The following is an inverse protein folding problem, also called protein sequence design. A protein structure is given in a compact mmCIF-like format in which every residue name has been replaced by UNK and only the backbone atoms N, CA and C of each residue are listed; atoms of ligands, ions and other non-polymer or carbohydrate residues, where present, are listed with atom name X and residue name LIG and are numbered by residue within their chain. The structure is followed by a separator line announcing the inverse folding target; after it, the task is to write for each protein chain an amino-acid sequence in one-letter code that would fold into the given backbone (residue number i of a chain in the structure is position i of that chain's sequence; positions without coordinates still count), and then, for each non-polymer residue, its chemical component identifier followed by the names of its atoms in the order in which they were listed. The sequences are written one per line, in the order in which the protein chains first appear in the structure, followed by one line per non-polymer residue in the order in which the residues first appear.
data_IF_328535728586
#
_entry.id   IF_328535728586
#
_cell.length_a   1.000
_cell.length_b   1.000
_cell.length_c   1.000
_cell.angle_alpha   90.00
_cell.angle_beta   90.00
_cell.angle_gamma   90.00
#
_symmetry.space_group_name_H-M   'P 1'
#
loop_
_entity.id
_entity.type
_entity.pdbx_description
1 polymer ?
#
# COMPACT_ATOMS: atom_id res chain seq x y z
N UNK A 1 25.55 16.34 9.59
CA UNK A 1 25.20 15.05 8.72
C UNK A 1 24.02 14.78 9.25
N UNK A 2 22.39 14.53 8.53
CA UNK A 2 21.87 13.64 9.06
C UNK A 2 21.89 11.92 9.25
N UNK A 3 21.45 11.56 10.41
CA UNK A 3 21.44 10.54 10.92
C UNK A 3 21.33 9.15 9.74
N UNK A 4 21.31 8.03 8.94
CA UNK A 4 20.98 7.36 7.97
C UNK A 4 20.32 5.88 8.64
N UNK A 5 20.17 5.16 8.01
CA UNK A 5 19.75 3.97 8.28
C UNK A 5 19.71 3.38 7.07
N UNK A 6 19.71 2.09 6.60
CA UNK A 6 20.02 0.39 6.20
C UNK A 6 18.57 0.19 6.28
N UNK A 7 17.96 -0.14 5.15
CA UNK A 7 16.79 -1.06 5.22
C UNK A 7 16.74 -1.84 4.34
N UNK A 8 15.80 -3.29 4.64
CA UNK A 8 15.44 -4.51 3.90
C UNK A 8 14.32 -4.75 4.22
N UNK A 9 13.76 -4.92 2.67
CA UNK A 9 12.34 -5.00 2.09
C UNK A 9 12.20 -6.52 1.43
N UNK A 10 11.84 -7.66 1.89
CA UNK A 10 11.56 -8.50 1.64
C UNK A 10 10.01 -8.42 0.39
N UNK A 11 10.72 -9.16 -1.37
CA UNK A 11 8.97 -9.23 -1.66
C UNK A 11 8.98 -10.35 -1.85
N UNK A 12 7.84 -10.93 -1.67
CA UNK A 12 7.43 -12.69 -1.80
C UNK A 12 7.30 -12.90 -3.67
N UNK A 13 7.48 -13.64 -3.74
CA UNK A 13 6.95 -14.48 -5.30
C UNK A 13 5.11 -13.45 -5.57
N UNK A 14 5.40 -12.97 -6.47
CA UNK A 14 3.77 -12.55 -6.76
C UNK A 14 3.03 -13.17 -7.41
N UNK A 15 2.88 -14.62 -7.38
CA UNK A 15 2.33 -15.55 -7.15
C UNK A 15 1.36 -16.26 -6.35
N UNK A 16 2.28 -15.58 -4.73
CA UNK A 16 1.92 -16.34 -3.87
C UNK A 16 1.49 -15.07 -2.73
N UNK A 17 1.96 -13.71 -2.95
CA UNK A 17 2.05 -12.49 -2.65
C UNK A 17 0.18 -12.06 -2.28
N UNK A 18 0.03 -11.81 -1.55
CA UNK A 18 -1.19 -11.23 -0.98
C UNK A 18 -2.43 -12.19 -1.97
N UNK A 19 -2.77 -13.28 -1.25
CA UNK A 19 -3.76 -14.29 -2.20
C UNK A 19 -5.62 -13.66 -1.28
N UNK A 20 -5.62 -12.52 -0.55
CA UNK A 20 -7.29 -12.26 0.08
C UNK A 20 -7.34 -10.93 -1.03
N UNK A 21 -5.95 -10.40 -1.41
CA UNK A 21 -5.97 -9.30 -2.35
C UNK A 21 -6.45 -9.48 -3.99
N UNK A 22 -6.73 -10.67 -4.46
CA UNK A 22 -7.45 -11.72 -5.53
C UNK A 22 -8.71 -10.80 -5.85
N UNK A 23 -9.23 -10.45 -7.27
CA UNK A 23 -10.37 -9.56 -7.55
C UNK A 23 -10.17 -8.46 -6.90
N UNK A 24 -9.52 -7.75 -6.17
CA UNK A 24 -9.48 -6.41 -6.14
C UNK A 24 -8.89 -5.47 -7.00
N UNK A 25 -8.18 -6.05 -8.07
CA UNK A 25 -7.94 -4.84 -9.30
C UNK A 25 -8.95 -5.29 -10.59
N UNK A 26 -9.71 -6.72 -10.54
CA UNK A 26 -10.36 -6.84 -11.95
C UNK A 26 -11.62 -7.42 -11.87
N UNK A 27 -12.70 -6.27 -10.61
CA UNK A 27 -13.97 -6.54 -10.55
C UNK A 27 -14.27 -7.60 -10.00
N UNK A 28 -13.53 -8.26 -9.12
CA UNK A 28 -13.49 -9.74 -8.53
C UNK A 28 -13.40 -10.64 -9.46
N UNK A 29 -12.62 -10.64 -10.67
CA UNK A 29 -12.84 -11.76 -11.51
C UNK A 29 -11.36 -12.92 -10.94
N UNK A 30 -10.34 -12.10 -10.39
CA UNK A 30 -9.57 -12.93 -9.24
C UNK A 30 -8.23 -13.45 -10.24
N UNK A 31 -8.51 -12.55 -11.31
CA UNK A 31 -7.25 -12.85 -12.33
C UNK A 31 -5.53 -13.16 -11.97
N UNK A 32 -5.01 -14.17 -11.94
CA UNK A 32 -3.34 -14.18 -11.40
C UNK A 32 -2.52 -13.21 -11.91
N UNK A 33 -2.65 -12.64 -13.62
CA UNK A 33 -1.82 -11.15 -13.99
C UNK A 33 -2.18 -9.93 -12.81
N UNK A 34 -3.77 -9.84 -13.08
CA UNK A 34 -4.46 -8.55 -12.75
C UNK A 34 -3.74 -8.58 -10.89
N UNK A 35 -3.82 -9.80 -10.34
CA UNK A 35 -3.25 -9.64 -8.89
C UNK A 35 -1.99 -10.11 -8.85
N UNK A 36 -1.17 -10.16 -9.70
CA UNK A 36 0.68 -9.90 -9.49
C UNK A 36 1.06 -8.49 -10.08
N UNK A 37 -0.04 -7.69 -10.93
CA UNK A 37 -0.01 -6.19 -11.35
C UNK A 37 0.05 -5.48 -10.05
N UNK A 38 -1.17 -5.83 -8.98
CA UNK A 38 -1.43 -5.03 -8.05
C UNK A 38 0.19 -5.37 -6.51
N UNK A 39 -0.04 -6.45 -6.76
CA UNK A 39 1.00 -6.66 -5.72
C UNK A 39 2.16 -6.21 -5.81
N UNK A 40 3.18 -6.26 -7.45
CA UNK A 40 4.25 -5.15 -7.72
C UNK A 40 3.99 -3.55 -7.56
N UNK A 41 2.92 -3.55 -7.58
CA UNK A 41 2.36 -1.20 -7.75
C UNK A 41 2.92 -1.48 -6.08
N UNK A 42 1.80 -1.80 -5.39
CA UNK A 42 2.26 -1.81 -3.62
C UNK A 42 3.57 -1.66 -3.25
N UNK A 43 4.24 -2.75 -3.93
CA UNK A 43 5.88 -2.55 -3.43
C UNK A 43 6.41 -1.97 -4.28
N UNK A 44 6.18 -1.37 -5.68
CA UNK A 44 6.84 -0.27 -6.10
C UNK A 44 6.51 1.13 -5.18
N UNK A 45 5.32 1.15 -4.89
CA UNK A 45 4.78 2.43 -4.30
C UNK A 45 5.78 2.70 -2.56
N UNK A 46 5.77 1.23 -2.42
CA UNK A 46 6.47 1.41 -0.98
C UNK A 46 7.95 1.54 -0.69
N UNK A 47 8.45 1.12 -2.01
CA UNK A 47 10.04 1.00 -2.08
C UNK A 47 10.36 2.67 -2.88
N UNK A 48 9.42 3.07 -3.65
CA UNK A 48 9.77 4.16 -4.42
C UNK A 48 9.55 5.48 -3.03
N UNK A 49 8.83 5.50 -1.68
CA UNK A 49 8.41 6.38 -0.78
C UNK A 49 10.69 6.06 -0.13
N UNK A 50 10.57 4.82 0.14
CA UNK A 50 11.99 4.94 0.65
C UNK A 50 12.95 5.33 0.02
N UNK A 51 13.46 5.00 -1.03
CA UNK A 51 14.47 5.53 -2.13
C UNK A 51 14.20 7.36 -1.76
N UNK A 52 13.39 7.85 -1.96
CA UNK A 52 12.69 8.87 -1.60
C UNK A 52 12.87 9.68 -0.32
N UNK A 53 12.96 8.73 0.75
CA UNK A 53 12.70 9.64 2.48
C UNK A 53 14.59 9.54 2.56
N UNK A 54 15.15 10.52 2.97
CA UNK A 54 16.20 11.56 3.45
C UNK A 54 17.38 11.00 4.23
N UNK A 55 16.76 10.18 5.33
CA UNK A 55 17.19 9.40 6.28
C UNK A 55 17.17 7.81 5.96
N UNK A 56 17.33 7.28 4.78
CA UNK A 56 17.40 5.99 4.08
C UNK A 56 18.80 6.20 3.50
N UNK A 57 19.78 5.53 3.75
CA UNK A 57 21.20 5.73 3.53
C UNK A 57 21.17 4.49 1.89
N UNK A 58 20.69 3.06 2.42
CA UNK A 58 20.94 2.02 1.36
C UNK A 58 19.47 1.53 1.25
N UNK A 59 18.91 0.75 -0.12
CA UNK A 59 17.83 0.10 0.54
C UNK A 59 18.14 -1.45 -0.48
N UNK A 60 17.96 -2.34 0.67
CA UNK A 60 17.98 -4.09 0.09
C UNK A 60 16.78 -4.45 -0.10
N UNK A 61 16.66 -4.88 -1.01
CA UNK A 61 15.42 -5.88 -1.22
C UNK A 61 16.01 -7.42 -1.56
N UNK A 62 15.34 -8.03 -0.92
CA UNK A 62 15.10 -9.89 -0.49
C UNK A 62 14.10 -10.56 -1.11
N UNK A 63 14.75 -11.52 -2.70
CA UNK A 63 13.28 -11.65 -3.78
C UNK A 63 14.10 -13.10 -3.91
N UNK A 64 13.51 -14.15 -4.21
CA UNK A 64 13.16 -15.46 -4.76
C UNK A 64 12.53 -14.98 -6.39
N UNK A 65 11.98 -14.43 -6.50
CA UNK A 65 11.33 -14.06 -8.00
C UNK A 65 11.85 -13.58 -8.70
N UNK A 66 12.18 -13.94 -10.28
CA UNK A 66 13.45 -13.25 -11.29
C UNK A 66 12.51 -12.06 -11.61
N UNK A 67 11.13 -11.99 -11.79
CA UNK A 67 10.05 -10.92 -12.70
C UNK A 67 10.40 -9.54 -10.94
N UNK A 68 10.15 -9.76 -9.80
CA UNK A 68 10.58 -8.48 -8.75
C UNK A 68 11.97 -8.38 -9.45
N UNK A 69 12.98 -8.94 -9.37
CA UNK A 69 14.53 -8.80 -9.54
C UNK A 69 14.69 -8.10 -10.97
N UNK A 70 14.12 -8.25 -11.90
CA UNK A 70 14.14 -7.47 -13.39
C UNK A 70 13.37 -6.49 -13.12
N UNK A 71 11.96 -5.94 -12.51
CA UNK A 71 11.24 -4.89 -12.70
C UNK A 71 12.29 -4.31 -11.42
N UNK A 72 12.66 -4.60 -10.66
CA UNK A 72 13.18 -3.51 -9.49
C UNK A 72 14.69 -2.94 -10.12
N UNK A 73 15.14 -3.64 -10.71
CA UNK A 73 16.38 -3.55 -10.96
C UNK A 73 16.88 -2.35 -12.28
N UNK A 74 15.48 -2.11 -13.21
CA UNK A 74 15.40 -0.92 -13.80
C UNK A 74 15.34 0.07 -12.93
N UNK A 75 14.68 0.35 -11.99
CA UNK A 75 15.17 1.39 -10.42
C UNK A 75 15.98 1.96 -9.72
N UNK A 76 16.97 0.84 -10.33
CA UNK A 76 18.10 0.64 -9.37
C UNK A 76 18.39 0.57 -8.28
N UNK A 77 17.05 -0.38 -7.76
CA UNK A 77 16.77 -1.22 -6.59
C UNK A 77 17.50 -2.74 -6.98
N UNK A 78 18.92 -2.47 -5.80
CA UNK A 78 20.09 -4.01 -5.42
C UNK A 78 18.49 -5.11 -4.92
N UNK A 79 18.50 -5.83 -6.00
CA UNK A 79 17.30 -7.12 -5.10
C UNK A 79 18.78 -8.54 -5.07
N UNK A 80 18.65 -8.63 -3.87
CA UNK A 80 19.40 -9.91 -3.02
C UNK A 80 18.37 -11.46 -3.71
N UNK A 81 19.02 -12.85 -3.50
CA UNK A 81 18.36 -13.87 -3.96
C UNK A 81 17.38 -14.57 -2.49
N UNK A 82 16.23 -14.30 -2.13
CA UNK A 82 16.18 -15.17 -0.84
C UNK A 82 16.52 -17.09 -0.70
N UNK A 83 17.50 -16.80 -0.17
CA UNK A 83 18.14 -18.53 0.13
C UNK A 83 17.76 -18.94 1.03
N UNK A 84 17.30 -19.90 1.34
CA UNK A 84 17.40 -20.54 2.65
C UNK A 84 18.23 -20.67 3.67
N UNK A 85 17.82 -20.68 4.90
CA UNK A 85 18.75 -20.66 5.66
C UNK A 85 18.21 -22.22 6.33
N UNK A 86 19.00 -22.88 7.06
CA UNK A 86 19.27 -24.40 7.55
C UNK A 86 18.11 -23.99 8.81
N UNK A 87 17.86 -22.92 9.76
CA UNK A 87 17.20 -22.77 10.42
C UNK A 87 16.50 -21.67 10.64
N UNK A 88 16.16 -21.25 9.39
CA UNK A 88 15.39 -19.87 9.24
C UNK A 88 14.13 -20.16 8.27
N UNK A 89 13.55 -19.80 8.22
CA UNK A 89 12.77 -20.09 6.70
C UNK A 89 11.53 -18.91 7.47
N UNK A 90 11.17 -18.25 5.21
CA UNK A 90 9.96 -17.83 5.13
C UNK A 90 10.64 -16.16 5.44
N UNK A 91 10.00 -15.17 6.11
CA UNK A 91 9.79 -13.62 6.14
C UNK A 91 11.20 -13.49 6.81
N UNK A 92 10.63 -14.14 7.98
CA UNK A 92 11.82 -13.50 9.32
C UNK A 92 13.33 -13.97 8.27
N UNK A 93 13.65 -14.92 8.07
CA UNK A 93 14.75 -15.50 7.02
C UNK A 93 15.25 -14.51 6.28
N UNK A 94 14.72 -13.80 5.54
CA UNK A 94 14.51 -12.27 4.53
C UNK A 94 15.18 -11.59 5.38
N UNK A 95 14.60 -11.09 6.22
CA UNK A 95 14.74 -10.00 6.73
C UNK A 95 16.37 -10.21 7.67
N UNK A 96 16.71 -11.48 8.17
CA UNK A 96 17.73 -11.98 9.35
C UNK A 96 18.78 -11.69 8.23
N UNK A 97 18.65 -12.10 7.15
CA UNK A 97 19.70 -12.40 5.85
C UNK A 97 19.85 -10.75 5.28
N UNK A 98 19.06 -10.01 4.68
CA UNK A 98 19.19 -9.03 4.27
C UNK A 98 20.34 -7.70 5.00
N UNK A 99 19.32 -7.99 6.87
CA UNK A 99 20.27 -7.66 7.52
C UNK A 99 21.70 -7.56 7.82
N UNK A 100 21.45 -9.13 8.25
CA UNK A 100 23.69 -9.61 7.90
C UNK A 100 24.13 -9.05 6.53
N UNK A 101 23.63 -8.86 5.60
CA UNK A 101 24.54 -8.60 4.26
C UNK A 101 24.71 -6.67 4.53
N UNK A 102 23.43 -6.02 5.14
CA UNK A 102 24.16 -4.72 5.09
C UNK A 102 25.35 -4.26 6.37
N UNK A 103 25.18 -5.48 7.33
CA UNK A 103 26.20 -4.91 8.52
C UNK A 103 27.23 -5.86 8.11
N UNK A 104 27.81 -7.02 7.05
CA UNK A 104 28.59 -7.34 6.28
C UNK A 104 29.15 -5.68 5.77
N UNK A 105 28.66 -5.38 5.34
CA UNK A 105 29.50 -3.85 4.49
C UNK A 105 29.57 -2.29 5.38
N UNK A 106 28.52 -2.47 6.15
CA UNK A 106 29.21 -1.48 7.64
C UNK A 106 28.63 -2.15 9.17
N UNK A 107 29.61 -2.74 9.76
CA UNK A 107 29.05 -3.34 11.16
C UNK A 107 28.48 -2.15 11.98
N UNK A 108 28.64 -0.68 11.77
CA UNK A 108 28.07 0.11 12.71
C UNK A 108 26.29 1.08 11.85
N UNK A 109 25.86 0.16 11.17
CA UNK A 109 24.89 0.24 10.51
C UNK A 109 23.52 0.30 11.44
N UNK A 110 22.81 1.28 11.30
CA UNK A 110 21.42 1.44 12.05
C UNK A 110 20.84 0.07 11.08
N UNK A 111 20.26 -0.69 11.23
CA UNK A 111 19.38 -1.67 10.44
C UNK A 111 18.07 -1.41 10.33
N UNK A 112 17.32 -1.79 9.25
CA UNK A 112 15.58 -1.89 9.62
C UNK A 112 15.15 -3.20 8.26
N UNK A 113 13.72 -3.60 8.89
CA UNK A 113 13.41 -4.49 7.87
C UNK A 113 11.77 -3.47 8.10
N UNK A 114 11.27 -3.36 6.77
CA UNK A 114 9.93 -2.36 6.53
C UNK A 114 9.33 -3.36 5.49
N UNK A 115 7.76 -3.64 5.52
CA UNK A 115 6.95 -4.53 5.20
C UNK A 115 6.74 -3.91 3.49
N UNK A 116 6.65 -5.03 2.45
CA UNK A 116 6.85 -4.01 1.30
C UNK A 116 5.27 -3.77 0.50
N UNK A 117 4.49 -3.55 1.52
CA UNK A 117 2.99 -3.53 1.17
C UNK A 117 2.34 -2.09 1.44
N UNK A 118 2.91 -0.94 1.78
CA UNK A 118 2.61 0.18 2.27
C UNK A 118 2.29 1.31 1.24
N UNK A 119 1.45 1.12 0.45
CA UNK A 119 1.14 1.69 -1.27
C UNK A 119 0.71 3.23 -0.68
N UNK A 120 0.44 3.68 0.80
CA UNK A 120 0.68 4.98 1.26
C UNK A 120 1.23 5.84 2.39
N UNK A 121 2.51 5.24 1.83
CA UNK A 121 3.56 5.60 2.51
C UNK A 121 4.54 6.85 2.07
N UNK A 122 4.48 7.80 3.10
CA UNK A 122 5.24 9.21 2.33
C UNK A 122 6.73 9.23 3.08
N UNK A 123 8.26 9.57 2.49
CA UNK A 123 8.96 9.75 2.65
C UNK A 123 9.16 10.70 4.29
N UNK A 124 8.37 11.83 3.86
CA UNK A 124 8.49 12.05 5.60
C UNK A 124 8.00 11.86 6.77
N UNK A 125 6.75 10.66 6.26
CA UNK A 125 6.35 9.76 7.79
C UNK A 125 7.49 9.03 8.07
N UNK A 126 8.27 8.17 7.02
CA UNK A 126 9.39 7.34 6.75
C UNK A 126 10.62 8.36 7.62
N UNK A 127 11.15 9.54 7.52
CA UNK A 127 12.08 10.48 7.91
C UNK A 127 11.68 10.63 9.51
N UNK A 128 10.44 11.00 10.06
CA UNK A 128 9.97 11.30 11.23
C UNK A 128 9.99 10.24 11.81
N UNK A 129 10.18 9.24 11.33
CA UNK A 129 9.76 7.68 12.13
C UNK A 129 11.15 7.42 12.98
N UNK A 130 12.19 7.46 11.63
CA UNK A 130 13.55 6.88 11.80
C UNK A 130 14.29 8.02 12.65
N UNK A 131 14.18 9.20 12.41
CA UNK A 131 14.19 10.67 13.26
C UNK A 131 13.97 9.83 14.98
N UNK A 132 12.71 9.84 15.27
CA UNK A 132 12.28 9.11 16.16
C UNK A 132 12.79 7.36 17.04
N UNK A 133 13.54 7.34 15.97
CA UNK A 133 13.97 5.82 16.47
C UNK A 133 15.30 5.85 17.23
N UNK A 134 16.30 6.80 16.14
CA UNK A 134 17.70 7.41 16.67
C UNK A 134 17.55 8.03 18.18
N UNK A 135 16.58 9.17 18.40
CA UNK A 135 16.75 9.65 19.32
C UNK A 135 16.31 8.66 20.75
N UNK A 136 15.77 7.37 20.44
CA UNK A 136 15.37 6.66 21.37
C UNK A 136 16.66 5.77 21.79
N UNK A 137 17.70 5.22 20.54
CA UNK A 137 18.72 4.38 20.53
C UNK A 137 19.81 5.88 20.65
N UNK A 138 20.10 6.81 21.09
CA UNK A 138 20.37 7.50 21.54
C UNK A 138 20.48 7.28 23.27
N UNK A 139 19.04 7.36 23.50
CA UNK A 139 18.67 6.83 24.81
C UNK A 139 19.10 5.58 25.31
N UNK A 140 19.18 4.99 24.92
CA UNK A 140 20.03 3.20 24.93
C UNK A 140 19.25 2.22 24.52
N UNK A 141 17.90 2.68 24.09
CA UNK A 141 17.08 1.24 23.40
C UNK A 141 17.73 0.55 22.61
N UNK A 142 17.62 -0.61 22.66
CA UNK A 142 18.39 -1.87 21.37
C UNK A 142 17.50 -1.73 20.52
N UNK A 143 16.40 -2.00 20.44
CA UNK A 143 15.40 -1.82 19.25
C UNK A 143 14.18 -1.10 19.49
N UNK A 144 13.43 -0.60 18.18
CA UNK A 144 11.93 -0.24 18.42
C UNK A 144 10.97 -0.94 16.95
N UNK A 145 9.80 -0.71 16.83
CA UNK A 145 9.06 -1.70 16.03
C UNK A 145 8.10 -0.43 15.64
N UNK A 146 7.27 -0.51 14.84
CA UNK A 146 6.17 0.28 14.49
C UNK A 146 5.02 -0.67 14.45
N UNK A 147 3.68 -1.08 15.28
CA UNK A 147 2.96 -1.75 14.80
C UNK A 147 1.94 -1.27 13.93
N UNK A 148 1.73 -2.16 12.89
CA UNK A 148 0.24 -2.12 11.77
C UNK A 148 -0.66 -1.27 12.61
N UNK A 149 -1.52 -0.98 11.45
CA UNK A 149 -3.19 -0.06 11.60
C UNK A 149 -3.80 -0.35 12.84
N UNK A 150 -4.34 -1.88 12.62
CA UNK A 150 -4.86 -3.04 13.94
C UNK A 150 -3.99 -2.96 15.11
N UNK A 151 -2.51 -2.97 15.15
CA UNK A 151 -2.20 -2.95 16.62
C UNK A 151 -1.67 -4.11 16.69
N UNK A 152 -1.84 -5.35 15.89
CA UNK A 152 -1.45 -6.84 16.18
C UNK A 152 -0.46 -7.15 15.36
N UNK A 153 0.02 -6.65 13.86
CA UNK A 153 1.35 -6.74 13.42
C UNK A 153 2.19 -5.61 13.49
N UNK A 154 2.94 -5.74 12.46
CA UNK A 154 4.42 -4.62 12.57
C UNK A 154 4.68 -4.75 11.17
N UNK A 155 5.05 -3.41 10.90
CA UNK A 155 5.05 -2.43 9.56
C UNK A 155 6.63 -2.53 9.29
N UNK A 156 7.23 -1.81 10.99
CA UNK A 156 8.58 -1.42 10.57
C UNK A 156 9.12 -1.99 11.89
N UNK A 157 10.24 -2.65 11.94
CA UNK A 157 11.51 -2.26 12.93
C UNK A 157 13.30 -2.29 12.43
N UNK A 158 13.16 -1.68 13.42
CA UNK A 158 14.89 -1.15 13.67
C UNK A 158 15.57 -1.75 14.74
N UNK A 159 16.76 -1.92 14.27
CA UNK A 159 17.73 -1.78 15.61
C UNK A 159 19.25 -1.03 15.63
N UNK A 160 19.59 -0.40 16.65
CA UNK A 160 20.54 0.28 16.80
C UNK A 160 21.85 -0.49 16.58
N UNK A 161 22.93 0.15 16.02
CA UNK A 161 24.26 -0.06 15.55
C UNK A 161 24.88 -1.18 16.52
N UNK A 162 25.21 -2.65 15.98
CA UNK A 162 25.84 -3.35 16.70
C UNK A 162 25.26 -4.58 17.22
N UNK A 163 23.71 -4.04 17.41
CA UNK A 163 22.25 -4.60 17.91
C UNK A 163 21.70 -5.89 16.78
N UNK A 164 21.44 -6.75 17.00
CA UNK A 164 21.09 -8.18 16.45
C UNK A 164 19.24 -7.38 15.64
N UNK A 165 18.56 -7.37 14.83
CA UNK A 165 17.81 -7.21 14.28
C UNK A 165 16.50 -8.04 14.91
N UNK A 166 17.02 -8.79 14.91
CA UNK A 166 16.26 -10.45 15.69
C UNK A 166 14.19 -10.04 15.15
N UNK A 167 14.00 -10.05 13.49
CA UNK A 167 12.88 -9.92 13.08
C UNK A 167 11.42 -10.93 13.74
N UNK A 168 10.79 -10.80 13.82
CA UNK A 168 9.39 -11.54 14.49
C UNK A 168 8.11 -11.44 13.70
N UNK A 169 8.30 -10.92 12.56
CA UNK A 169 6.89 -10.69 11.67
C UNK A 169 5.96 -11.90 11.71
N UNK A 170 4.72 -11.71 11.35
CA UNK A 170 3.55 -12.70 10.96
C UNK A 170 2.58 -12.15 11.83
N UNK A 171 1.81 -13.65 12.45
CA UNK A 171 0.78 -13.32 13.09
C UNK A 171 0.90 -12.81 14.43
N UNK A 172 0.08 -11.85 15.11
CA UNK A 172 0.84 -11.14 16.86
C UNK A 172 1.85 -10.30 16.44
N UNK A 173 2.78 -10.29 15.33
CA UNK A 173 4.35 -9.80 15.63
C UNK A 173 4.60 -8.68 16.46
N UNK A 174 3.54 -7.73 16.61
CA UNK A 174 3.78 -6.51 17.72
C UNK A 174 3.75 -7.08 19.15
N UNK A 175 3.17 -8.37 19.83
CA UNK A 175 2.82 -8.60 20.76
C UNK A 175 4.64 -9.31 21.07
N UNK A 176 4.95 -9.98 19.64
CA UNK A 176 6.39 -11.21 19.56
C UNK A 176 7.13 -9.79 19.77
N UNK A 177 7.61 -9.03 18.96
CA UNK A 177 8.41 -7.48 19.07
C UNK A 177 8.69 -7.22 20.23
N UNK A 178 7.54 -7.04 21.03
CA UNK A 178 7.54 -6.37 22.49
C UNK A 178 8.08 -6.95 23.18
N UNK A 179 7.55 -8.37 23.30
CA UNK A 179 8.00 -9.80 23.90
C UNK A 179 10.06 -9.82 24.14
N UNK A 180 10.36 -9.71 22.54
CA UNK A 180 11.90 -9.76 22.60
C UNK A 180 12.47 -8.54 23.21
N UNK A 181 12.02 -8.02 23.74
CA UNK A 181 12.70 -6.34 24.40
C UNK A 181 12.73 -5.06 23.06
N UNK A 182 11.77 -4.87 21.97
CA UNK A 182 11.91 -3.94 20.78
C UNK A 182 10.92 -3.25 21.48
N UNK A 183 11.57 -1.93 21.71
CA UNK A 183 10.10 -0.70 22.22
C UNK A 183 9.46 -0.47 21.02
N UNK A 184 8.41 -0.10 21.32
CA UNK A 184 6.48 0.46 20.98
C UNK A 184 7.24 2.34 20.26
N UNK A 185 8.06 2.20 19.16
CA UNK A 185 7.66 3.35 18.61
C UNK A 185 6.59 4.13 18.13
N UNK A 186 5.78 5.51 19.06
CA UNK A 186 4.99 6.07 18.51
C UNK A 186 5.15 6.89 17.99
N UNK A 187 4.06 7.78 17.00
CA UNK A 187 3.95 8.63 15.96
C UNK A 187 2.84 8.30 14.74
N UNK A 188 2.53 9.93 14.77
CA UNK A 188 1.29 9.86 13.45
C UNK A 188 1.68 8.99 12.45
N UNK A 189 2.28 8.38 11.71
CA UNK A 189 2.59 8.21 10.29
C UNK A 189 1.79 7.18 9.90
N UNK A 190 0.41 7.27 9.47
CA UNK A 190 -0.91 6.66 8.86
C UNK A 190 -0.28 5.63 7.70
N UNK A 191 0.52 5.71 6.91
CA UNK A 191 0.67 5.73 5.92
C UNK A 191 1.83 4.53 6.00
N UNK A 192 3.00 5.06 7.05
CA UNK A 192 3.15 3.71 7.55
C UNK A 192 3.39 2.79 8.12
N UNK A 193 2.02 2.73 8.85
CA UNK A 193 0.99 1.64 9.65
C UNK A 193 0.44 0.69 8.66
N UNK A 194 -0.44 1.68 7.89
CA UNK A 194 -1.32 1.33 6.71
C UNK A 194 -0.29 -0.09 5.74
N UNK A 195 -0.73 -0.71 6.36
CA UNK A 195 -0.28 -2.39 5.47
C UNK A 195 -1.72 -2.51 4.26
N UNK A 196 -1.12 -3.39 3.07
CA UNK A 196 -2.43 -3.72 2.51
C UNK A 196 -2.57 -5.16 2.41
N UNK A 197 -3.10 -5.79 3.01
CA UNK A 197 -3.17 -7.33 3.04
C UNK A 197 -4.93 -8.26 2.01
N UNK A 198 -5.75 -6.77 2.78
CA UNK A 198 -7.24 -7.18 2.43
C UNK A 198 -8.04 -5.77 1.06
N UNK A 199 -9.04 -6.15 0.34
CA UNK A 199 -9.60 -4.90 -0.64
C UNK A 199 -10.30 -3.89 0.46
N UNK A 200 -10.45 -4.27 1.89
CA UNK A 200 -10.28 -3.11 2.52
C UNK A 200 -9.49 -2.45 3.39
N UNK A 201 -8.47 -3.09 3.23
CA UNK A 201 -6.99 -2.64 3.70
C UNK A 201 -6.62 -1.33 2.31
N UNK A 202 -6.82 -1.89 1.30
CA UNK A 202 -6.33 -0.73 -0.06
C UNK A 202 -7.15 0.04 -0.37
N UNK A 203 -9.00 0.22 0.39
CA UNK A 203 -9.84 0.99 0.48
C UNK A 203 -9.25 2.35 1.40
N UNK A 204 -9.05 2.11 2.48
CA UNK A 204 -8.25 2.40 3.47
C UNK A 204 -6.85 3.73 3.28
N UNK A 205 -6.02 2.07 2.46
CA UNK A 205 -4.97 3.28 2.05
C UNK A 205 -5.01 4.30 1.34
N UNK A 206 -6.03 4.30 0.36
CA UNK A 206 -6.71 4.92 -1.10
C UNK A 206 -6.81 6.35 -0.40
N UNK A 207 -7.60 6.33 0.84
CA UNK A 207 -8.28 7.55 1.66
C UNK A 207 -7.01 8.08 2.39
N UNK A 208 -5.43 7.42 2.36
CA UNK A 208 -4.39 7.97 2.59
C UNK A 208 -3.80 8.56 1.53
N UNK A 209 -4.19 8.31 0.78
CA UNK A 209 -2.96 8.79 -0.64
C UNK A 209 -2.42 7.60 -1.61
N UNK A 210 -3.05 6.55 -2.21
CA UNK A 210 -2.03 5.90 -2.88
C UNK A 210 -0.18 6.73 -3.60
N UNK A 211 0.33 5.84 -3.85
CA UNK A 211 1.40 6.03 -4.53
C UNK A 211 1.05 6.21 -5.65
N UNK A 212 1.66 6.59 -6.94
CA UNK A 212 1.43 6.32 -8.51
C UNK A 212 1.04 5.07 -8.60
N UNK A 213 1.93 4.17 -8.75
CA UNK A 213 1.49 2.54 -9.18
C UNK A 213 0.89 2.15 -9.00
N UNK A 214 0.33 1.79 -7.61
CA UNK A 214 -1.11 1.66 -7.45
C UNK A 214 -2.10 2.42 -7.70
N UNK A 215 -2.33 3.22 -7.56
CA UNK A 215 -2.83 4.86 -8.28
C UNK A 215 -3.67 4.28 -10.21
N UNK A 216 -2.48 3.86 -10.13
CA UNK A 216 -2.74 3.40 -11.61
C UNK A 216 -2.77 1.95 -12.31
N UNK A 217 -2.76 1.04 -11.49
CA UNK A 217 -3.38 0.16 -11.64
C UNK A 217 -4.73 -0.09 -10.90
N UNK A 218 -5.08 0.69 -9.99
CA UNK A 218 -6.94 1.14 -9.68
C UNK A 218 -7.30 1.70 -10.24
N UNK A 219 -6.81 2.94 -11.12
CA UNK A 219 -7.48 4.13 -12.15
C UNK A 219 -8.07 2.48 -13.44
N UNK A 220 -6.95 1.95 -13.80
CA UNK A 220 -7.68 0.93 -15.09
C UNK A 220 -8.73 0.00 -14.65
N UNK A 221 -8.98 -0.28 -13.51
CA UNK A 221 -10.17 -1.16 -13.17
C UNK A 221 -11.08 -0.72 -13.56
N UNK A 222 -11.96 0.95 -13.49
CA UNK A 222 -12.68 1.59 -14.07
C UNK A 222 -13.01 1.60 -15.75
N UNK A 223 -11.79 1.49 -16.79
CA UNK A 223 -12.41 1.84 -17.64
C UNK A 223 -13.22 0.37 -18.06
N UNK A 224 -14.18 0.01 -18.76
CA UNK A 224 -15.06 -0.43 -19.17
C UNK A 224 -14.41 -1.57 -20.21
N UNK A 225 -13.94 -2.24 -20.77
CA UNK A 225 -13.47 -3.07 -21.50
C UNK A 225 -14.31 -2.25 -23.04
N UNK A 226 -13.96 -1.83 -23.72
CA UNK A 226 -14.64 -1.11 -25.20
C UNK A 226 -14.92 -2.99 -25.27
N UNK A 227 -16.13 -2.63 -25.85
CA UNK A 227 -16.30 -3.69 -26.52
C UNK A 227 -16.47 -3.57 -27.74
N UNK A 228 -15.43 -4.71 -28.42
CA UNK A 228 -14.79 -4.54 -30.47
C UNK A 228 -15.95 -4.68 -30.93
N UNK A 229 -17.50 -4.89 -30.51
CA UNK A 229 -18.72 -5.05 -31.49
C UNK A 229 -19.45 -3.51 -30.90
N UNK A 230 -19.43 -2.43 -30.50
CA UNK A 230 -20.03 -1.32 -30.31
C UNK A 230 -20.33 -0.56 -31.26
N UNK A 231 -21.02 -0.72 -32.36
CA UNK A 231 -22.14 -0.22 -33.05
C UNK A 231 -23.39 0.66 -31.97
N UNK A 232 -23.66 1.76 -31.57
CA UNK A 232 -25.11 2.21 -31.75
C UNK A 232 -25.48 2.04 -30.55
N UNK A 233 -25.02 2.52 -29.37
CA UNK A 233 -26.09 2.92 -28.35
C UNK A 233 -25.89 4.46 -28.17
N UNK A 234 -25.51 5.31 -28.83
CA UNK A 234 -25.48 6.70 -28.41
C UNK A 234 -26.89 7.83 -29.62
N UNK A 235 -27.43 6.70 -30.21
CA UNK A 235 -28.58 7.33 -31.03
C UNK A 235 -30.20 6.88 -30.73
N UNK A 236 -30.32 6.66 -29.00
CA UNK A 236 -32.20 6.30 -28.99
C UNK A 236 -32.06 6.95 -28.09
N UNK A 237 -31.49 8.22 -27.47
CA UNK A 237 -31.67 8.94 -26.83
C UNK A 237 -31.94 10.57 -27.18
N UNK A 238 -31.94 11.27 -28.37
CA UNK A 238 -31.94 12.07 -28.76
C UNK A 238 -33.19 12.07 -29.86
N UNK A 239 -34.26 10.77 -30.11
CA UNK A 239 -35.17 10.62 -30.86
C UNK A 239 -36.51 11.14 -30.45
N UNK A 240 -36.71 10.53 -28.55
CA UNK A 240 -37.51 11.32 -28.14
C UNK A 240 -38.52 12.52 -27.32
N UNK A 241 -38.01 13.64 -28.15
CA UNK A 241 -38.21 14.94 -27.87
C UNK A 241 -38.01 15.87 -28.86
N UNK A 242 -39.27 15.33 -30.09
CA UNK A 242 -39.56 16.17 -31.17
C UNK A 242 -40.46 15.44 -31.88
N UNK A 243 -41.80 15.20 -31.48
CA UNK A 243 -43.15 15.40 -31.97
C UNK A 243 -43.97 15.24 -30.97
N UNK A 244 -44.70 16.96 -30.59
CA UNK A 244 -45.69 17.18 -30.41
C UNK A 244 -45.54 18.83 -30.09
N UNK A 245 -45.60 19.41 -31.02
CA UNK A 245 -45.98 20.77 -30.88
C UNK A 245 -47.11 21.15 -32.77
N UNK A 246 -48.33 21.23 -32.59
CA UNK A 246 -49.03 21.96 -33.58
C UNK A 246 -50.28 21.30 -33.84
N UNK A 247 -51.32 21.52 -33.39
CA UNK A 247 -52.82 22.14 -33.53
C UNK A 247 -53.52 23.10 -33.20
N UNK A 248 -53.76 23.97 -33.21
CA UNK A 248 -54.51 25.27 -32.47
C UNK A 248 -55.71 24.71 -31.92
N UNK A 249 -56.34 26.28 -31.49
CA UNK A 249 -57.47 26.34 -30.68
C UNK A 249 -58.86 26.73 -32.10
N UNK A 250 -60.07 26.76 -31.53
CA UNK A 250 -60.46 27.62 -30.50
C UNK A 250 -61.98 27.36 -29.90
N UNK A 251 -62.40 28.17 -28.72
CA UNK A 251 -63.95 27.77 -28.45
C UNK A 251 -64.26 28.08 -26.82
N UNK A 252 -64.28 29.12 -26.19
CA UNK A 252 -65.98 30.15 -25.91
C UNK A 252 -66.14 28.99 -24.60
N UNK A 253 -66.58 29.55 -23.71
CA UNK A 253 -67.65 30.43 -23.14
C UNK A 253 -67.78 29.98 -21.17
N UNK A 254 -68.04 30.78 -20.67
CA UNK A 254 -68.72 31.27 -19.23
C UNK A 254 -68.45 29.78 -18.41
N UNK A 255 -68.85 30.54 -17.26
CA UNK A 255 -69.44 30.37 -16.07
C UNK A 255 -69.54 29.98 -14.66
N UNK A 256 -69.27 30.81 -13.59
CA UNK A 256 -69.92 30.81 -12.28
C UNK A 256 -69.55 30.40 -11.10
N UNK A 257 -68.79 31.13 -10.69
CA UNK A 257 -69.56 31.67 -9.50
C UNK A 257 -69.31 30.59 -8.23
N UNK A 258 -68.52 31.24 -7.09
CA UNK A 258 -68.77 31.49 -5.58
C UNK A 258 -68.32 29.91 -4.76
N UNK A 259 -67.83 29.62 -3.98
CA UNK A 259 -68.37 29.97 -2.25
C UNK A 259 -66.85 29.57 -1.86
N UNK A 260 -66.22 29.93 -0.59
CA UNK A 260 -65.89 30.01 0.49
C UNK A 260 -67.04 29.76 1.21
N UNK A 261 -66.65 29.02 2.98
CA UNK A 261 -65.27 29.28 3.99
C UNK A 261 -65.46 28.05 4.47
N UNK A 262 -64.39 28.19 5.13
CA UNK A 262 -64.02 27.58 6.48
C UNK A 262 -64.25 26.56 7.40
N UNK A 263 -63.11 26.27 8.43
CA UNK A 263 -62.84 25.45 9.82
C UNK A 263 -63.18 24.09 9.72
N UNK A 264 -61.84 23.90 10.39
CA UNK A 264 -61.64 22.52 11.37
C UNK A 264 -60.12 22.14 11.45
#
# INVERSE_FOLDING_TARGET
MMPTVDLVVPVKPLAKAKSRLRGAADNGIGAQRAHARLAMALARDTLAAVQAAASVRHLLVVSSDPVVAAELGVFGIEVVPDVPAPRLTGLNAAYARGAALLRERDPAAVVGALQADLPALRPADLDAAVGAALDLFAAGVARVFVPDAGGTGTTFLLAAAGVLLDPRFGAGSATAHAASGAALLSGEWPGLRRDVDTADDLRDAAALGLGEHTAHVMRRRWIPARDPGGRAAAERVTARHCSLGSRASPGATEGGVRNNPSRG
#
